data_IF_141291092989
#
_entry.id   IF_141291092989
#
_cell.length_a   1.000
_cell.length_b   1.000
_cell.length_c   1.000
_cell.angle_alpha   90.00
_cell.angle_beta   90.00
_cell.angle_gamma   90.00
#
_symmetry.space_group_name_H-M   'P 1'
#
loop_
_entity.id
_entity.type
_entity.pdbx_description
1 polymer ?
#
# COMPACT_ATOMS: atom_id res chain seq x y z
N UNK A 1 8.41 0.20 -11.26
CA UNK A 1 7.59 -0.27 -10.44
C UNK A 1 8.13 -0.58 -9.19
N UNK A 2 7.02 -0.96 -8.48
CA UNK A 2 6.98 -0.57 -7.19
C UNK A 2 7.92 -1.85 -6.14
N UNK A 3 8.76 -2.67 -7.02
CA UNK A 3 9.96 -3.16 -6.70
C UNK A 3 11.30 -2.47 -7.52
N UNK A 4 11.27 -1.72 -7.96
CA UNK A 4 12.64 -0.92 -8.08
C UNK A 4 12.78 -0.38 -7.21
N UNK A 5 14.09 -0.08 -6.99
CA UNK A 5 14.89 0.68 -6.19
C UNK A 5 14.89 1.85 -5.69
N UNK A 6 14.17 2.43 -6.69
CA UNK A 6 13.54 4.26 -6.94
C UNK A 6 12.47 4.12 -6.34
N UNK A 7 11.79 3.22 -6.09
CA UNK A 7 9.88 3.45 -5.76
C UNK A 7 10.38 4.82 -4.59
N UNK A 8 10.81 3.85 -3.31
CA UNK A 8 10.79 4.67 -2.38
C UNK A 8 11.66 6.18 -2.29
N UNK A 9 12.14 6.62 -2.75
CA UNK A 9 12.83 7.60 -3.27
C UNK A 9 11.89 8.74 -3.91
N UNK A 10 10.80 8.33 -4.54
CA UNK A 10 9.69 9.10 -5.31
C UNK A 10 9.13 9.87 -4.19
N UNK A 11 8.84 9.00 -3.00
CA UNK A 11 7.87 9.73 -2.05
C UNK A 11 8.70 10.10 -0.53
N UNK A 12 10.01 9.73 -0.41
CA UNK A 12 10.56 10.20 0.81
C UNK A 12 10.53 11.23 0.83
N UNK A 13 10.50 12.03 0.01
CA UNK A 13 10.56 13.78 0.78
C UNK A 13 8.88 14.24 1.33
N UNK A 14 7.84 13.42 0.94
CA UNK A 14 6.30 13.45 1.46
C UNK A 14 6.05 12.96 2.32
N UNK A 15 6.24 11.36 2.60
CA UNK A 15 5.91 10.50 3.25
C UNK A 15 6.95 9.81 3.72
N UNK A 16 7.72 10.17 3.84
CA UNK A 16 9.45 9.21 4.75
C UNK A 16 9.38 8.10 4.08
N UNK A 17 10.78 7.59 5.25
CA UNK A 17 11.26 6.11 4.70
C UNK A 17 10.96 5.15 4.98
N UNK A 18 9.32 5.18 5.26
CA UNK A 18 8.40 3.63 5.41
C UNK A 18 7.34 4.05 4.83
N UNK A 19 7.09 3.27 4.04
CA UNK A 19 5.85 3.30 3.30
C UNK A 19 4.82 2.44 3.67
N UNK A 20 3.53 2.44 3.79
CA UNK A 20 2.24 1.26 3.66
C UNK A 20 2.01 1.67 2.13
N UNK A 21 1.65 0.26 1.59
CA UNK A 21 1.52 0.03 0.05
C UNK A 21 0.30 -1.59 -0.07
N UNK A 22 -0.46 -0.27 -0.51
CA UNK A 22 -1.80 -1.64 -1.07
C UNK A 22 -1.62 -1.65 -2.25
N UNK A 23 -1.80 -3.12 -2.84
CA UNK A 23 -2.07 -3.14 -4.26
C UNK A 23 -3.53 -3.87 -4.64
N UNK A 24 -4.34 -3.25 -4.81
CA UNK A 24 -5.74 -3.95 -5.14
C UNK A 24 -5.80 -4.11 -6.34
N UNK A 25 -5.31 -3.94 -7.65
CA UNK A 25 -5.93 -3.95 -8.94
C UNK A 25 -4.27 -4.08 -9.92
N UNK A 26 -3.97 -4.49 -10.90
CA UNK A 26 -2.65 -4.55 -11.29
C UNK A 26 -2.16 -3.15 -11.89
N UNK A 27 -3.50 -1.96 -12.17
CA UNK A 27 -2.73 -0.61 -12.10
C UNK A 27 -3.03 0.19 -11.30
N UNK A 28 -3.55 -0.17 -10.06
CA UNK A 28 -4.12 0.57 -8.76
C UNK A 28 -3.38 0.36 -7.45
N UNK A 29 -2.63 1.26 -6.95
CA UNK A 29 -2.34 1.26 -5.73
C UNK A 29 -2.21 2.04 -4.79
N UNK A 30 -2.52 1.84 -3.27
CA UNK A 30 -2.60 2.93 -2.56
C UNK A 30 -0.97 2.78 -1.67
N UNK A 31 -0.53 4.20 -1.58
CA UNK A 31 0.44 4.67 -0.53
C UNK A 31 0.00 5.42 0.43
N UNK A 32 0.44 5.12 1.66
CA UNK A 32 0.27 5.82 3.03
C UNK A 32 1.24 5.88 3.85
N UNK A 33 2.08 7.15 4.46
CA UNK A 33 3.38 7.03 5.17
C UNK A 33 3.32 5.80 6.43
N UNK A 34 3.79 5.14 6.79
CA UNK A 34 4.21 3.94 7.88
C UNK A 34 3.71 4.99 9.28
N UNK A 35 4.28 6.16 9.28
CA UNK A 35 4.61 6.80 10.61
C UNK A 35 2.71 7.81 11.42
N UNK A 36 1.93 7.09 10.75
CA UNK A 36 0.39 7.33 10.96
C UNK A 36 -0.88 7.33 10.35
N UNK A 37 -2.19 7.00 11.22
CA UNK A 37 -3.41 7.20 11.26
C UNK A 37 -4.16 6.68 10.11
N UNK A 38 -4.16 7.01 8.95
CA UNK A 38 -3.92 7.22 7.85
C UNK A 38 -5.26 5.70 6.73
N UNK A 39 -4.11 4.85 7.42
CA UNK A 39 -4.61 3.64 6.64
C UNK A 39 -5.88 3.18 7.24
N UNK A 40 -5.85 3.12 8.73
CA UNK A 40 -7.43 2.61 9.13
C UNK A 40 -8.61 2.97 8.94
N UNK A 41 -8.78 4.69 8.70
CA UNK A 41 -9.71 5.07 8.11
C UNK A 41 -10.03 4.63 6.43
N UNK A 42 -9.02 4.57 5.54
CA UNK A 42 -9.50 4.22 4.16
C UNK A 42 -9.50 2.67 4.01
N UNK A 43 -9.67 1.92 5.12
CA UNK A 43 -9.05 0.13 5.08
C UNK A 43 -10.80 -0.37 4.05
N UNK A 44 -11.63 -0.03 4.52
CA UNK A 44 -13.31 -0.34 4.64
C UNK A 44 -13.49 0.16 2.64
N UNK A 45 -13.35 1.30 2.60
CA UNK A 45 -13.25 1.72 1.07
C UNK A 45 -12.60 1.18 0.12
N UNK A 46 -11.00 0.94 0.69
CA UNK A 46 -9.97 0.37 -0.32
C UNK A 46 -10.40 -1.65 -0.50
N UNK A 47 -11.25 -1.96 0.36
CA UNK A 47 -11.82 -3.10 0.54
C UNK A 47 -12.92 -3.52 -0.28
N UNK A 48 -13.23 -2.31 -0.62
CA UNK A 48 -14.74 -2.19 -1.60
C UNK A 48 -14.15 -1.92 -2.99
N UNK A 49 -13.11 -1.23 -3.13
CA UNK A 49 -12.51 -1.00 -4.55
C UNK A 49 -12.23 -2.13 -5.02
N UNK A 50 -11.29 -3.18 -3.82
CA UNK A 50 -10.76 -4.10 -5.00
C UNK A 50 -11.81 -4.97 -5.07
N UNK A 51 -13.05 -5.04 -4.33
CA UNK A 51 -14.32 -6.08 -5.13
C UNK A 51 -14.51 -5.37 -5.94
N UNK A 52 -14.61 -4.64 -6.55
CA UNK A 52 -15.03 -3.92 -7.96
C UNK A 52 -14.16 -3.87 -9.09
N UNK A 53 -12.66 -3.61 -8.46
CA UNK A 53 -11.51 -4.11 -9.58
C UNK A 53 -11.78 -5.54 -10.26
N UNK A 54 -11.33 -5.04 -11.61
CA UNK A 54 -11.46 -6.24 -13.02
C UNK A 54 -10.40 -6.98 -13.26
N UNK A 55 -8.53 -6.56 -12.47
CA UNK A 55 -8.00 -7.28 -12.48
C UNK A 55 -7.55 -7.29 -10.76
N UNK A 56 -8.00 -7.94 -9.63
CA UNK A 56 -7.50 -7.62 -8.39
C UNK A 56 -6.56 -8.46 -7.91
N UNK A 57 -5.24 -8.18 -7.29
CA UNK A 57 -4.50 -8.56 -6.85
C UNK A 57 -4.15 -8.69 -5.29
N UNK A 58 -4.20 -7.62 -4.28
CA UNK A 58 -4.21 -8.55 -2.89
C UNK A 58 -5.04 -7.06 -2.16
N UNK A 59 -5.38 -7.67 -1.02
CA UNK A 59 -5.41 -6.34 0.17
C UNK A 59 -4.79 -6.59 1.60
N UNK A 60 -3.61 -7.39 1.19
CA UNK A 60 -2.08 -7.10 2.10
C UNK A 60 -1.31 -5.91 2.07
N UNK A 61 -0.90 -5.75 2.80
CA UNK A 61 -0.63 -4.23 3.37
C UNK A 61 0.81 -4.49 3.71
N UNK A 62 1.74 -3.99 2.87
CA UNK A 62 2.77 -4.06 2.22
C UNK A 62 3.74 -2.88 2.84
N UNK A 63 5.21 -3.22 3.74
CA UNK A 63 5.94 -2.07 4.37
C UNK A 63 7.14 -2.43 3.32
N UNK A 64 7.34 -1.27 2.79
CA UNK A 64 8.60 -0.48 1.61
C UNK A 64 9.60 0.43 2.75
N UNK A 65 10.27 0.03 2.74
CA UNK A 65 11.78 0.45 3.71
C UNK A 65 12.99 0.32 2.92
N UNK A 66 14.13 0.71 3.86
CA UNK A 66 15.77 0.58 3.16
C UNK A 66 15.80 -0.87 2.72
N UNK A 67 14.78 -2.02 3.71
CA UNK A 67 15.34 -3.25 3.92
C UNK A 67 14.29 -3.76 2.61
N UNK A 68 13.33 -3.43 1.84
CA UNK A 68 13.02 -3.91 0.97
C UNK A 68 11.38 -3.82 1.23
N UNK A 69 10.53 -4.69 0.91
CA UNK A 69 9.56 -4.74 0.70
C UNK A 69 8.56 -6.33 1.11
N UNK A 70 7.76 -6.12 2.89
CA UNK A 70 7.65 -7.06 3.52
C UNK A 70 6.13 -7.18 3.76
N UNK A 71 5.46 -8.03 3.97
CA UNK A 71 3.89 -8.11 4.06
C UNK A 71 3.80 -7.77 5.65
N UNK A 72 3.04 -6.81 6.27
CA UNK A 72 3.04 -6.38 7.81
C UNK A 72 1.51 -6.40 8.64
N UNK A 73 0.28 -6.85 7.32
CA UNK A 73 -0.90 -7.41 7.73
C UNK A 73 -1.54 -7.51 6.25
N UNK A 74 -2.94 -7.58 6.77
CA UNK A 74 -4.01 -7.70 5.69
C UNK A 74 -5.37 -6.17 5.79
N UNK A 75 -5.95 -6.09 4.82
CA UNK A 75 -7.15 -4.95 5.39
C UNK A 75 -8.29 -6.04 5.67
N UNK A 76 -9.00 -5.61 6.40
CA UNK A 76 -10.29 -6.27 6.87
C UNK A 76 -11.00 -6.64 5.98
N UNK A 77 -11.69 -7.92 5.61
CA UNK A 77 -12.50 -8.63 4.18
C UNK A 77 -14.08 -8.36 5.12
N UNK A 78 -14.43 -7.14 5.56
CA UNK A 78 -16.25 -7.02 5.31
C UNK A 78 -16.85 -7.86 4.79
#
# INVERSE_FOLDING_TARGET
AILSKNFLKLFEATLGDHLNVIIIDRNLLYIFPAAGGKLADYGPAIARQFRNAKLRVSLEVFLVDKKGFRVIGELERE
#
